data_IF_019847844930
#
_entry.id   IF_019847844930
#
_cell.length_a   1.000
_cell.length_b   1.000
_cell.length_c   1.000
_cell.angle_alpha   90.00
_cell.angle_beta   90.00
_cell.angle_gamma   90.00
#
_symmetry.space_group_name_H-M   'P 1'
#
loop_
_entity.id
_entity.type
_entity.pdbx_description
1 polymer ?
#
# COMPACT_ATOMS: atom_id res chain seq x y z
N UNK A 1 -30.87 1.50 -16.04
CA UNK A 1 -30.98 1.50 -14.43
C UNK A 1 -30.57 3.30 -14.41
N UNK A 2 -31.11 3.81 -13.00
CA UNK A 2 -30.70 4.91 -12.67
C UNK A 2 -29.78 5.07 -11.20
N UNK A 3 -28.55 5.73 -11.11
CA UNK A 3 -27.96 5.47 -9.68
C UNK A 3 -28.76 5.98 -8.61
N UNK A 4 -28.73 5.01 -7.64
CA UNK A 4 -29.29 5.05 -6.39
C UNK A 4 -29.30 6.48 -5.52
N UNK A 5 -29.59 6.97 -4.61
CA UNK A 5 -29.53 7.86 -4.13
C UNK A 5 -28.71 7.62 -2.48
N UNK A 6 -27.56 6.75 -2.78
CA UNK A 6 -26.84 5.99 -1.55
C UNK A 6 -25.73 6.90 -2.13
N UNK A 7 -24.72 7.18 -0.77
CA UNK A 7 -23.44 7.68 -0.60
C UNK A 7 -22.73 6.78 0.57
N UNK A 8 -21.98 6.02 -0.41
CA UNK A 8 -20.92 5.16 -0.08
C UNK A 8 -19.53 5.43 0.38
N UNK A 9 -19.36 5.64 1.64
CA UNK A 9 -17.52 5.95 2.08
C UNK A 9 -17.31 4.93 2.85
N UNK A 10 -15.53 4.49 2.27
CA UNK A 10 -14.94 3.22 3.53
C UNK A 10 -14.20 4.03 4.33
N UNK A 11 -14.33 3.00 5.56
CA UNK A 11 -12.92 3.62 6.51
C UNK A 11 -12.91 2.32 7.24
N UNK A 12 -12.03 1.47 6.99
CA UNK A 12 -11.28 -0.01 7.53
C UNK A 12 -10.12 -0.03 8.03
N UNK A 13 -9.92 -0.89 8.89
CA UNK A 13 -8.23 -0.93 9.37
C UNK A 13 -8.71 -0.57 10.84
N UNK A 14 -7.94 -0.26 11.72
CA UNK A 14 -7.07 -0.55 12.98
C UNK A 14 -7.56 1.35 13.57
N UNK A 15 -7.04 2.21 12.50
CA UNK A 15 -6.93 3.40 13.22
C UNK A 15 -8.27 4.21 13.33
N UNK A 16 -8.53 5.31 13.92
CA UNK A 16 -9.69 5.89 14.03
C UNK A 16 -9.81 6.86 13.21
N UNK A 17 -10.77 7.56 12.26
CA UNK A 17 -11.05 8.27 11.33
C UNK A 17 -11.01 9.92 12.03
N UNK A 18 -9.95 10.33 11.41
CA UNK A 18 -8.80 11.53 11.76
C UNK A 18 -10.25 12.73 11.29
N UNK A 19 -10.01 13.45 12.19
CA UNK A 19 -10.77 14.66 12.16
C UNK A 19 -11.55 15.62 11.10
N UNK A 20 -10.37 15.61 9.93
CA UNK A 20 -10.42 16.32 9.02
C UNK A 20 -11.73 15.40 8.66
N UNK A 21 -11.38 14.38 7.76
CA UNK A 21 -12.54 12.94 7.43
C UNK A 21 -13.34 13.19 7.95
N UNK A 22 -13.69 13.51 8.77
CA UNK A 22 -14.92 13.45 9.78
C UNK A 22 -15.93 15.27 8.85
N UNK A 23 -15.38 15.79 9.43
CA UNK A 23 -15.63 17.24 8.60
C UNK A 23 -16.30 16.52 7.06
N UNK A 24 -15.21 16.23 6.38
CA UNK A 24 -15.29 15.84 4.95
C UNK A 24 -16.81 15.01 4.88
N UNK A 25 -16.89 13.74 5.56
CA UNK A 25 -18.23 13.22 5.23
C UNK A 25 -18.82 13.89 5.67
N UNK A 26 -19.32 14.72 6.90
CA UNK A 26 -20.40 15.50 6.91
C UNK A 26 -21.17 16.57 6.04
N UNK A 27 -19.93 16.78 4.97
CA UNK A 27 -20.36 17.46 4.08
C UNK A 27 -21.18 17.39 2.72
N UNK A 28 -21.26 15.89 2.99
CA UNK A 28 -21.82 15.06 1.70
C UNK A 28 -23.26 15.20 2.62
N UNK A 29 -23.24 14.75 3.69
CA UNK A 29 -24.35 14.71 4.65
C UNK A 29 -25.59 16.07 4.49
N UNK A 30 -25.02 16.94 4.66
CA UNK A 30 -25.06 18.64 4.53
C UNK A 30 -25.88 18.64 2.85
N UNK A 31 -25.41 18.20 2.30
CA UNK A 31 -25.64 18.84 0.54
C UNK A 31 -26.45 17.80 -0.11
N UNK A 32 -26.35 16.68 0.69
CA UNK A 32 -27.32 15.42 0.33
C UNK A 32 -28.24 14.89 1.22
N UNK A 33 -29.24 15.77 2.16
CA UNK A 33 -30.05 15.18 2.93
C UNK A 33 -31.06 14.14 2.82
N UNK A 34 -31.44 14.23 1.65
CA UNK A 34 -32.42 13.02 2.30
C UNK A 34 -31.88 11.80 0.76
N UNK A 35 -30.48 11.27 0.95
CA UNK A 35 -29.91 10.40 0.38
C UNK A 35 -29.76 9.27 1.43
N UNK A 36 -29.45 8.34 1.28
CA UNK A 36 -28.79 7.59 2.18
C UNK A 36 -27.05 7.35 2.14
N UNK A 37 -26.47 7.48 3.65
CA UNK A 37 -25.36 7.84 3.74
C UNK A 37 -24.83 6.34 4.55
N UNK A 38 -24.06 5.53 4.30
CA UNK A 38 -23.31 4.56 4.35
C UNK A 38 -21.55 4.46 4.74
N UNK A 39 -21.19 5.01 6.13
CA UNK A 39 -19.42 4.33 6.26
C UNK A 39 -19.42 3.08 6.55
N UNK A 40 -18.56 2.52 5.61
CA UNK A 40 -18.71 1.15 6.00
C UNK A 40 -17.24 1.11 6.74
N UNK A 41 -17.16 0.05 7.92
CA UNK A 41 -16.25 0.05 8.46
C UNK A 41 -15.69 -1.69 8.40
N UNK A 42 -15.08 -2.20 9.58
CA UNK A 42 -14.78 -3.63 9.22
C UNK A 42 -15.86 -4.42 9.46
N UNK A 43 -16.89 -3.76 10.81
CA UNK A 43 -18.04 -4.48 11.15
C UNK A 43 -19.01 -4.81 10.15
N UNK A 44 -19.29 -4.05 9.28
CA UNK A 44 -20.29 -3.46 8.16
C UNK A 44 -19.98 -4.33 6.64
N UNK A 45 -18.75 -5.12 6.75
CA UNK A 45 -18.20 -5.23 5.29
C UNK A 45 -19.13 -6.94 5.12
N UNK A 46 -19.13 -6.96 3.66
CA UNK A 46 -20.01 -8.66 3.61
C UNK A 46 -19.29 -9.38 4.13
N UNK A 47 -19.97 -10.29 5.10
CA UNK A 47 -19.66 -12.17 5.35
C UNK A 47 -19.74 -12.86 3.91
N UNK A 48 -19.72 -12.82 2.93
CA UNK A 48 -19.86 -13.33 0.98
C UNK A 48 -19.22 -12.89 0.38
N UNK A 49 -17.83 -12.25 0.63
CA UNK A 49 -17.30 -10.68 -0.31
C UNK A 49 -17.18 -12.05 -1.81
N UNK A 50 -17.68 -10.85 -2.96
CA UNK A 50 -17.30 -11.03 -4.64
C UNK A 50 -15.67 -12.19 -4.31
N UNK A 51 -14.89 -11.42 -3.95
CA UNK A 51 -13.70 -11.50 -4.28
C UNK A 51 -12.73 -11.85 -3.38
N UNK A 52 -13.32 -12.86 -2.01
CA UNK A 52 -12.88 -12.93 -1.01
C UNK A 52 -11.47 -13.73 -0.91
N UNK A 53 -11.15 -14.41 -1.51
CA UNK A 53 -9.36 -14.66 -1.62
C UNK A 53 -8.72 -13.82 -1.96
N UNK A 54 -9.35 -12.49 -2.79
CA UNK A 54 -7.93 -11.46 -3.18
C UNK A 54 -8.02 -10.47 -1.85
N UNK A 55 -9.13 -10.15 -1.17
CA UNK A 55 -9.41 -9.41 -0.31
C UNK A 55 -8.80 -10.33 0.97
N UNK A 56 -8.71 -11.30 1.30
CA UNK A 56 -7.76 -12.09 2.25
C UNK A 56 -6.53 -12.26 2.07
N UNK A 57 -5.69 -11.81 0.98
CA UNK A 57 -4.45 -11.63 0.67
C UNK A 57 -3.79 -10.46 0.98
N UNK A 58 -4.59 -9.21 0.92
CA UNK A 58 -4.62 -7.80 1.18
C UNK A 58 -4.39 -7.42 2.18
N UNK A 59 -3.62 -6.44 3.05
CA UNK A 59 -3.19 -6.36 4.41
C UNK A 59 -3.27 -5.17 4.71
N UNK A 60 -2.69 -3.83 3.85
CA UNK A 60 -3.45 -2.65 3.90
C UNK A 60 -4.80 -2.25 3.53
N UNK A 61 -5.37 -1.37 4.26
CA UNK A 61 -6.73 -1.05 4.41
C UNK A 61 -7.55 -0.04 2.85
N UNK A 62 -6.20 0.81 2.51
CA UNK A 62 -6.58 1.00 1.06
C UNK A 62 -6.86 0.00 -0.24
N UNK A 63 -5.42 -0.83 -0.10
CA UNK A 63 -6.07 -1.99 -0.92
C UNK A 63 -6.94 -2.84 -1.15
N UNK A 64 -7.60 -3.16 0.54
CA UNK A 64 -8.98 -3.72 0.46
C UNK A 64 -10.25 -2.90 -0.28
N UNK A 65 -9.41 -1.38 0.25
CA UNK A 65 -10.87 -0.45 0.16
C UNK A 65 -11.18 -0.15 -1.55
N UNK A 66 -9.91 -1.11 -2.52
CA UNK A 66 -9.75 -0.48 -3.94
C UNK A 66 -11.42 -1.73 -4.92
N UNK A 67 -10.99 -2.85 -3.73
CA UNK A 67 -11.90 -3.91 -4.10
C UNK A 67 -13.23 -3.64 -3.62
N UNK A 68 -13.64 -3.72 -2.38
CA UNK A 68 -14.62 -2.78 -1.55
C UNK A 68 -15.53 -2.30 -2.32
N UNK A 69 -14.89 -1.24 -2.97
CA UNK A 69 -16.04 0.07 -3.35
C UNK A 69 -16.71 -0.45 -5.00
N UNK A 70 -15.63 -1.40 -5.61
CA UNK A 70 -16.13 -1.92 -6.91
C UNK A 70 -17.79 -3.13 -6.33
N UNK A 71 -17.42 -3.55 -5.09
CA UNK A 71 -18.04 -4.84 -4.86
C UNK A 71 -19.81 -4.01 -3.87
N UNK A 72 -19.17 -3.29 -3.46
CA UNK A 72 -19.99 -1.99 -2.68
C UNK A 72 -21.33 -1.88 -4.11
N UNK A 73 -20.77 -1.01 -4.83
CA UNK A 73 -21.41 -0.30 -5.76
C UNK A 73 -21.98 -1.08 -6.77
N UNK A 74 -21.30 -2.42 -7.23
CA UNK A 74 -21.66 -3.59 -8.11
C UNK A 74 -23.32 -4.20 -7.22
N UNK A 75 -23.18 -4.61 -5.99
CA UNK A 75 -24.46 -5.35 -4.78
C UNK A 75 -25.28 -3.94 -4.75
N UNK A 76 -25.13 -2.59 -4.66
CA UNK A 76 -26.02 -1.54 -4.02
C UNK A 76 -26.73 -0.36 -5.07
N UNK A 77 -25.59 -0.25 -6.20
CA UNK A 77 -25.52 0.74 -6.47
C UNK A 77 -25.03 2.02 -5.77
N UNK A 78 -25.53 3.57 -6.01
CA UNK A 78 -25.44 4.55 -5.61
C UNK A 78 -23.82 5.27 -5.90
N UNK A 79 -23.42 5.69 -5.13
CA UNK A 79 -22.07 6.65 -5.30
C UNK A 79 -20.90 6.12 -4.26
N UNK A 80 -19.77 6.07 -4.50
CA UNK A 80 -18.29 5.82 -3.73
C UNK A 80 -18.04 7.01 -3.75
N UNK A 81 -17.84 7.61 -2.70
CA UNK A 81 -16.76 8.75 -2.82
C UNK A 81 -15.44 8.37 -1.26
N UNK A 82 -14.31 8.81 -1.81
CA UNK A 82 -13.20 8.12 -0.83
C UNK A 82 -13.07 9.76 0.30
N UNK A 83 -12.87 9.34 1.67
CA UNK A 83 -13.44 9.91 2.99
C UNK A 83 -12.66 10.98 3.30
N UNK A 84 -12.05 11.61 2.20
CA UNK A 84 -11.02 12.85 2.15
C UNK A 84 -11.38 13.59 0.92
N UNK A 85 -12.51 13.76 0.16
CA UNK A 85 -13.06 14.33 -0.55
C UNK A 85 -14.19 15.30 0.31
N UNK A 86 -14.18 16.43 0.33
CA UNK A 86 -15.28 17.69 0.31
C UNK A 86 -16.03 18.22 -0.82
N UNK A 87 -17.48 17.48 -0.05
CA UNK A 87 -18.74 18.22 -1.00
C UNK A 87 -18.91 19.17 -1.33
N UNK A 88 -18.88 20.16 -1.96
CA UNK A 88 -19.23 21.56 -2.17
C UNK A 88 -20.70 22.01 -2.72
N UNK A 89 -21.33 20.84 -3.63
CA UNK A 89 -22.70 21.01 -4.21
C UNK A 89 -22.94 19.84 -4.40
N UNK A 90 -24.52 19.31 -4.12
CA UNK A 90 -25.33 18.44 -5.13
C UNK A 90 -24.81 17.70 -6.22
N UNK A 91 -24.77 16.15 -6.22
CA UNK A 91 -24.55 15.29 -7.49
C UNK A 91 -26.01 15.20 -8.12
N UNK A 92 -27.19 15.72 -7.98
CA UNK A 92 -28.13 15.90 -8.71
C UNK A 92 -28.24 15.91 -9.75
N UNK A 93 -27.23 17.19 -10.41
CA UNK A 93 -27.67 17.63 -11.42
C UNK A 93 -26.46 16.63 -12.46
N UNK A 94 -25.26 16.10 -11.86
CA UNK A 94 -24.50 15.56 -12.83
C UNK A 94 -24.67 13.72 -12.98
N UNK A 95 -25.79 12.96 -12.03
CA UNK A 95 -26.00 11.93 -12.45
C UNK A 95 -27.43 11.83 -13.08
N UNK A 96 -28.30 12.95 -13.50
CA UNK A 96 -29.19 12.83 -14.32
C UNK A 96 -29.52 12.04 -15.51
N UNK A 97 -29.90 11.09 -14.77
CA UNK A 97 -30.54 9.91 -16.76
C UNK A 97 -29.06 9.01 -16.74
N UNK A 98 -28.04 9.30 -15.71
CA UNK A 98 -27.15 8.36 -16.29
C UNK A 98 -27.09 6.84 -14.78
N UNK A 99 -26.41 5.89 -15.52
CA UNK A 99 -26.58 4.24 -14.97
C UNK A 99 -25.29 3.85 -14.80
N UNK A 100 -24.02 4.87 -14.88
CA UNK A 100 -22.74 4.89 -14.51
C UNK A 100 -21.67 6.56 -14.88
N UNK A 101 -21.16 7.00 -13.61
CA UNK A 101 -20.69 8.37 -13.68
C UNK A 101 -19.04 8.07 -12.93
N UNK A 102 -17.87 8.25 -14.13
CA UNK A 102 -16.71 8.07 -13.49
C UNK A 102 -15.79 9.70 -13.43
N UNK A 103 -14.71 9.44 -12.56
CA UNK A 103 -14.27 10.76 -12.20
C UNK A 103 -12.84 10.84 -12.88
N UNK A 104 -12.38 11.89 -13.59
CA UNK A 104 -10.98 12.25 -14.21
C UNK A 104 -10.32 13.42 -13.09
N UNK A 105 -9.09 12.57 -12.94
CA UNK A 105 -7.74 13.45 -12.29
C UNK A 105 -7.02 14.07 -12.90
N UNK A 106 -7.18 13.80 -14.42
CA UNK A 106 -6.47 14.42 -15.77
C UNK A 106 -7.52 14.21 -16.85
N UNK A 107 -7.69 15.12 -18.27
CA UNK A 107 -8.31 14.46 -18.82
C UNK A 107 -7.91 13.62 -19.46
N UNK A 108 -9.06 12.65 -19.72
CA UNK A 108 -9.08 11.33 -20.11
C UNK A 108 -8.62 10.34 -19.15
N UNK A 109 -8.47 10.36 -17.86
CA UNK A 109 -7.92 9.70 -16.91
C UNK A 109 -8.50 9.09 -15.59
N UNK A 110 -9.29 8.60 -15.79
CA UNK A 110 -10.07 8.23 -14.86
C UNK A 110 -9.40 7.58 -13.34
N UNK A 111 -10.37 7.80 -12.19
CA UNK A 111 -9.48 8.03 -11.16
C UNK A 111 -10.92 6.40 -10.63
N UNK A 112 -10.32 6.00 -8.95
CA UNK A 112 -11.36 5.33 -8.69
C UNK A 112 -11.47 6.08 -6.96
N UNK A 113 -11.16 7.42 -6.90
CA UNK A 113 -11.50 8.33 -5.83
C UNK A 113 -13.19 8.35 -5.69
N UNK A 114 -13.88 8.44 -6.50
CA UNK A 114 -15.63 8.85 -6.79
C UNK A 114 -15.89 8.31 -8.07
N UNK A 115 -16.90 7.16 -7.98
CA UNK A 115 -17.91 6.13 -8.95
C UNK A 115 -18.98 6.37 -8.34
N UNK A 116 -20.15 6.75 -9.29
CA UNK A 116 -21.45 6.70 -9.40
C UNK A 116 -22.04 5.38 -10.16
N UNK A 117 -22.79 4.59 -9.54
CA UNK A 117 -22.89 3.50 -10.88
C UNK A 117 -24.47 3.13 -9.93
N UNK A 118 -25.23 2.28 -10.96
CA UNK A 118 -26.48 1.31 -10.89
C UNK A 118 -26.38 0.01 -10.55
N UNK A 119 -27.14 -0.24 -9.41
CA UNK A 119 -26.62 -2.10 -9.28
C UNK A 119 -26.73 -3.01 -10.37
N UNK A 120 -25.37 -3.90 -10.29
CA UNK A 120 -25.54 -4.89 -11.43
C UNK A 120 -24.66 -4.28 -12.55
N UNK A 121 -24.20 -3.01 -12.70
CA UNK A 121 -23.81 -2.46 -13.71
C UNK A 121 -22.59 -3.39 -14.51
N UNK A 122 -23.19 -3.56 -15.48
CA UNK A 122 -21.76 -4.54 -16.61
C UNK A 122 -20.42 -4.73 -16.43
N UNK A 123 -19.88 -3.02 -16.30
CA UNK A 123 -18.58 -2.35 -16.33
C UNK A 123 -17.98 -2.99 -14.70
N UNK A 124 -18.84 -2.83 -14.08
CA UNK A 124 -18.29 -3.51 -12.43
C UNK A 124 -18.35 -5.19 -12.09
N UNK A 125 -19.18 -5.12 -12.74
CA UNK A 125 -19.28 -6.77 -12.67
C UNK A 125 -18.06 -7.61 -13.72
N UNK A 126 -17.83 -6.83 -14.56
CA UNK A 126 -16.55 -7.33 -15.33
C UNK A 126 -14.75 -6.88 -14.32
N UNK A 127 -14.93 -5.62 -13.96
CA UNK A 127 -13.79 -5.50 -13.52
C UNK A 127 -13.83 -6.41 -11.79
N UNK A 128 -14.62 -6.60 -11.31
CA UNK A 128 -14.83 -7.52 -10.36
C UNK A 128 -13.98 -8.58 -10.86
N UNK A 129 -14.81 -9.56 -12.23
CA UNK A 129 -14.34 -10.70 -12.46
C UNK A 129 -13.11 -10.48 -12.76
N UNK A 130 -12.03 -9.67 -13.15
CA UNK A 130 -10.85 -9.69 -13.38
C UNK A 130 -9.76 -8.81 -12.12
N UNK A 131 -10.43 -8.42 -10.87
CA UNK A 131 -10.06 -8.63 -9.72
C UNK A 131 -9.03 -10.07 -9.23
N UNK A 132 -8.07 -10.08 -8.85
CA UNK A 132 -7.16 -11.53 -9.24
C UNK A 132 -6.30 -11.49 -8.02
N UNK A 133 -6.05 -12.84 -6.95
CA UNK A 133 -5.88 -12.50 -5.61
C UNK A 133 -3.90 -12.48 -6.15
N UNK A 134 -3.81 -11.26 -5.27
CA UNK A 134 -2.18 -11.10 -5.59
C UNK A 134 -1.22 -11.69 -4.81
N UNK A 135 -0.50 -12.04 -4.72
CA UNK A 135 0.79 -12.24 -4.21
C UNK A 135 1.70 -11.20 -3.36
N UNK A 136 1.54 -11.78 -2.11
CA UNK A 136 2.40 -10.16 -1.17
C UNK A 136 3.76 -10.10 -1.57
N UNK A 137 4.53 -10.67 -1.96
CA UNK A 137 6.32 -10.88 -2.08
C UNK A 137 6.62 -9.46 -3.32
N UNK A 138 5.61 -9.00 -3.96
CA UNK A 138 6.01 -7.87 -4.74
C UNK A 138 6.32 -6.27 -3.85
N UNK A 139 7.46 -6.16 -4.77
CA UNK A 139 8.08 -4.61 -4.22
C UNK A 139 7.57 -3.77 -4.55
N UNK A 140 6.37 -4.14 -5.39
CA UNK A 140 5.47 -2.47 -6.53
C UNK A 140 4.21 -3.75 -5.97
N UNK A 141 3.66 -3.68 -5.34
CA UNK A 141 2.32 -4.16 -5.02
C UNK A 141 1.46 -3.51 -4.81
N UNK A 142 1.77 -1.67 -4.31
CA UNK A 142 0.75 -0.89 -5.16
C UNK A 142 0.41 -0.27 -6.44
N UNK A 143 1.45 -0.50 -7.06
CA UNK A 143 1.76 -0.03 -8.58
C UNK A 143 0.66 -0.88 -9.03
N UNK A 144 0.60 -2.60 -8.87
CA UNK A 144 -0.05 -3.18 -9.77
C UNK A 144 -1.30 -3.65 -8.87
N UNK A 145 -2.07 -3.42 -7.84
CA UNK A 145 -3.05 -3.18 -7.38
C UNK A 145 -3.79 -1.57 -7.84
N UNK A 146 -2.83 -0.85 -8.71
CA UNK A 146 -3.98 0.13 -9.51
C UNK A 146 -4.54 -0.48 -11.15
N UNK A 147 -3.72 -1.84 -11.40
CA UNK A 147 -4.08 -2.47 -12.36
C UNK A 147 -4.86 -3.66 -12.27
N UNK A 148 -4.88 -3.94 -10.68
CA UNK A 148 -5.88 -5.31 -10.64
C UNK A 148 -7.26 -4.69 -9.88
N UNK A 149 -7.04 -3.98 -9.26
CA UNK A 149 -8.57 -3.11 -8.42
C UNK A 149 -8.43 -1.89 -8.56
N UNK A 150 -7.37 -1.05 -8.67
CA UNK A 150 -7.42 0.47 -8.98
C UNK A 150 -7.68 1.03 -9.97
N UNK A 151 -7.27 2.49 -9.99
CA UNK A 151 -7.53 3.44 -11.05
C UNK A 151 -7.24 2.81 -12.41
N UNK A 152 -5.99 2.14 -12.58
CA UNK A 152 -5.74 1.75 -14.02
C UNK A 152 -6.61 0.79 -14.57
N UNK A 153 -7.58 -0.40 -13.70
CA UNK A 153 -7.89 -1.20 -14.07
C UNK A 153 -9.48 -0.65 -14.51
N UNK A 154 -10.03 0.69 -14.44
CA UNK A 154 -11.10 1.23 -14.52
C UNK A 154 -10.37 1.84 -15.97
N UNK A 155 -9.89 2.92 -16.08
CA UNK A 155 -9.00 3.15 -17.22
C UNK A 155 -8.97 2.42 -18.14
N UNK A 156 -9.10 1.31 -17.90
CA UNK A 156 -8.49 0.31 -18.93
C UNK A 156 -10.12 -0.24 -20.01
N UNK A 157 -10.47 -0.31 -18.66
CA UNK A 157 -12.54 -1.04 -19.06
C UNK A 157 -13.18 -0.16 -19.13
N UNK A 158 -13.27 1.30 -19.21
CA UNK A 158 -14.16 2.17 -19.49
C UNK A 158 -13.92 2.28 -20.84
N UNK A 159 -12.85 2.08 -21.33
CA UNK A 159 -12.72 2.04 -23.04
C UNK A 159 -13.81 1.60 -23.73
N UNK A 160 -14.19 0.26 -23.40
CA UNK A 160 -15.17 -1.07 -24.06
C UNK A 160 -16.54 -0.44 -23.57
N UNK A 161 -16.97 0.71 -22.55
CA UNK A 161 -18.02 1.73 -22.50
C UNK A 161 -18.81 2.93 -22.94
N UNK A 162 -18.37 3.17 -23.89
CA UNK A 162 -18.64 4.35 -24.46
C UNK A 162 -19.60 5.13 -24.24
N UNK A 163 -20.52 4.64 -23.57
CA UNK A 163 -22.14 5.30 -23.02
C UNK A 163 -21.92 5.84 -21.66
N UNK A 164 -20.15 5.46 -21.13
CA UNK A 164 -19.93 5.93 -19.38
C UNK A 164 -20.11 7.33 -19.60
N UNK A 165 -20.57 8.14 -18.38
CA UNK A 165 -19.97 9.13 -18.35
C UNK A 165 -18.80 9.48 -17.83
N UNK A 166 -18.00 10.33 -18.19
CA UNK A 166 -17.01 10.92 -17.13
C UNK A 166 -16.79 12.59 -16.97
N UNK A 167 -16.40 12.75 -16.12
CA UNK A 167 -16.35 13.96 -15.43
C UNK A 167 -15.15 14.43 -15.66
N UNK A 168 -15.05 15.54 -16.37
CA UNK A 168 -13.68 16.45 -16.28
C UNK A 168 -13.12 16.59 -15.03
N UNK A 169 -11.81 16.72 -14.77
CA UNK A 169 -10.97 17.28 -13.68
C UNK A 169 -11.61 18.32 -12.42
N UNK A 170 -12.07 18.96 -13.50
CA UNK A 170 -12.22 20.51 -12.37
C UNK A 170 -13.45 20.50 -11.58
N UNK A 171 -14.22 19.15 -11.98
CA UNK A 171 -15.93 18.57 -11.60
C UNK A 171 -15.40 18.22 -9.65
N UNK A 172 -14.36 17.17 -9.50
CA UNK A 172 -13.49 16.78 -8.46
C UNK A 172 -12.40 17.13 -7.95
N UNK A 173 -11.78 18.10 -8.73
CA UNK A 173 -10.11 18.18 -8.72
C UNK A 173 -9.89 19.48 -9.44
N UNK A 174 -10.85 20.71 -8.89
CA UNK A 174 -10.69 22.23 -8.81
C UNK A 174 -9.29 22.29 -8.70
N UNK A 175 -8.43 23.64 -9.39
CA UNK A 175 -6.88 23.90 -9.21
C UNK A 175 -6.85 25.48 -9.20
N UNK A 176 -8.37 25.96 -9.63
CA UNK A 176 -8.25 27.25 -9.10
C UNK A 176 -9.73 27.64 -8.35
N UNK A 177 -9.10 29.04 -7.84
CA UNK A 177 -10.97 29.59 -6.84
C UNK A 177 -11.63 29.34 -8.01
N UNK A 178 -11.71 29.89 -9.04
CA UNK A 178 -12.98 29.97 -9.97
C UNK A 178 -13.57 28.93 -10.32
N UNK A 179 -12.35 27.62 -10.47
CA UNK A 179 -12.90 26.09 -10.52
C UNK A 179 -13.84 25.49 -9.62
N UNK A 180 -13.20 25.98 -8.45
CA UNK A 180 -13.64 25.34 -7.19
C UNK A 180 -14.80 26.26 -7.19
N UNK A 181 -15.33 27.21 -7.43
CA UNK A 181 -17.09 27.55 -7.38
C UNK A 181 -17.96 26.89 -8.21
N UNK A 182 -17.29 26.33 -8.94
CA UNK A 182 -18.46 25.31 -9.68
C UNK A 182 -18.30 23.96 -9.52
N UNK A 183 -17.22 23.65 -8.63
CA UNK A 183 -16.93 22.17 -8.18
C UNK A 183 -18.38 21.32 -7.54
N UNK A 184 -18.07 20.27 -7.87
CA UNK A 184 -18.71 19.25 -6.80
C UNK A 184 -18.38 18.63 -5.70
N UNK A 185 -16.52 18.49 -5.44
CA UNK A 185 -15.99 18.39 -4.65
C UNK A 185 -14.80 18.78 -4.66
N UNK A 186 -13.96 18.86 -3.43
CA UNK A 186 -12.59 18.90 -3.30
C UNK A 186 -11.80 17.76 -2.87
N UNK A 187 -10.46 16.69 -3.70
CA UNK A 187 -9.92 16.25 -3.11
C UNK A 187 -8.46 16.71 -2.19
N UNK A 188 -8.53 16.58 -1.25
CA UNK A 188 -7.87 17.09 -0.28
C UNK A 188 -6.63 16.20 -0.35
N UNK A 189 -6.10 15.16 -0.89
CA UNK A 189 -5.37 14.25 -0.98
C UNK A 189 -4.61 13.89 0.18
N UNK A 190 -5.32 13.79 1.72
CA UNK A 190 -4.49 13.58 2.64
C UNK A 190 -3.66 12.27 2.70
N UNK A 191 -3.98 11.28 2.11
CA UNK A 191 -2.88 10.55 2.08
C UNK A 191 -2.55 9.84 3.18
N UNK A 192 -3.19 9.32 4.26
CA UNK A 192 -3.73 9.04 5.67
C UNK A 192 -2.78 7.60 5.41
N UNK A 193 -3.17 6.79 4.37
CA UNK A 193 -2.85 5.24 3.94
C UNK A 193 -0.84 5.09 3.78
N UNK A 194 -0.64 6.45 3.40
CA UNK A 194 1.19 6.39 2.63
C UNK A 194 1.89 6.15 3.75
N UNK A 195 1.60 6.37 5.24
CA UNK A 195 2.21 6.19 6.51
C UNK A 195 2.44 5.14 6.81
N UNK A 196 1.25 4.39 6.20
CA UNK A 196 0.97 2.46 7.17
C UNK A 196 1.80 2.01 5.83
N UNK A 197 1.92 2.37 4.76
CA UNK A 197 2.71 1.48 3.16
C UNK A 197 4.12 2.00 3.32
N UNK A 198 3.93 3.00 3.82
CA UNK A 198 5.68 3.75 3.79
C UNK A 198 6.40 3.17 5.02
N UNK A 199 5.73 3.31 6.12
CA UNK A 199 6.13 1.99 7.36
C UNK A 199 6.47 0.44 6.97
N UNK A 200 5.26 0.18 6.62
CA UNK A 200 5.14 -1.50 6.27
C UNK A 200 6.70 -1.36 5.37
N UNK A 201 6.59 -0.69 4.18
CA UNK A 201 8.15 -0.63 3.23
C UNK A 201 9.52 -0.77 4.12
N UNK A 202 9.46 -0.17 5.18
CA UNK A 202 10.34 0.46 6.11
C UNK A 202 10.69 -0.90 6.81
N UNK A 203 9.45 -1.32 7.23
CA UNK A 203 9.75 -2.55 8.20
C UNK A 203 10.11 -4.03 7.27
N UNK A 204 9.83 -4.21 6.16
CA UNK A 204 10.06 -5.13 5.22
C UNK A 204 11.70 -5.07 4.31
N UNK A 205 11.89 -3.37 4.12
CA UNK A 205 13.47 -3.61 4.13
C UNK A 205 14.50 -3.49 5.54
N UNK A 206 13.72 -3.00 6.80
CA UNK A 206 14.63 -3.64 7.85
C UNK A 206 14.53 -5.33 7.96
N UNK A 207 13.63 -5.72 8.04
CA UNK A 207 13.55 -7.25 8.28
C UNK A 207 14.87 -7.95 7.20
N UNK A 208 14.41 -7.63 6.28
CA UNK A 208 15.36 -8.28 5.10
C UNK A 208 17.27 -8.17 4.99
N UNK A 209 17.60 -6.59 5.73
CA UNK A 209 18.23 -6.26 6.38
C UNK A 209 19.12 -7.37 7.51
N UNK A 210 17.94 -7.37 8.31
CA UNK A 210 18.27 -7.95 9.24
C UNK A 210 18.76 -9.42 9.22
N UNK A 211 17.90 -10.08 7.96
CA UNK A 211 18.41 -11.55 7.87
C UNK A 211 19.58 -11.85 7.26
N UNK A 212 19.67 -10.67 6.08
CA UNK A 212 21.26 -10.95 5.54
C UNK A 212 22.30 -10.57 6.19
N UNK A 213 22.21 -9.80 7.58
CA UNK A 213 23.13 -9.53 8.63
C UNK A 213 23.52 -10.47 9.99
N UNK A 214 22.12 -11.54 9.89
CA UNK A 214 22.06 -12.63 10.51
C UNK A 214 23.28 -13.80 9.81
N UNK A 215 22.98 -14.14 8.81
CA UNK A 215 23.75 -15.02 7.67
C UNK A 215 24.87 -14.78 7.36
N UNK A 216 25.42 -13.32 7.71
CA UNK A 216 26.65 -12.83 7.31
C UNK A 216 27.42 -12.97 9.23
N UNK A 217 26.64 -13.35 10.06
CA UNK A 217 27.34 -13.13 11.54
C UNK A 217 27.70 -14.84 11.53
N UNK A 218 26.77 -15.36 10.63
CA UNK A 218 26.67 -16.83 11.06
C UNK A 218 28.06 -17.32 10.51
N UNK A 219 27.94 -17.07 9.19
CA UNK A 219 29.29 -17.16 8.25
C UNK A 219 30.31 -16.86 8.89
N UNK A 220 31.10 -15.61 9.54
CA UNK A 220 31.83 -15.26 10.23
C UNK A 220 32.38 -15.64 11.54
N UNK A 221 31.23 -16.20 12.60
CA UNK A 221 31.26 -18.05 13.33
C UNK A 221 31.79 -18.20 13.17
N UNK A 222 31.28 -19.23 11.75
CA UNK A 222 31.61 -20.59 10.76
C UNK A 222 33.38 -20.19 11.31
N UNK A 223 33.80 -19.72 10.25
CA UNK A 223 34.82 -19.13 10.17
C UNK A 223 35.94 -18.87 11.29
N UNK A 224 35.46 -17.80 12.52
CA UNK A 224 35.77 -17.83 13.64
C UNK A 224 36.30 -19.42 13.93
N UNK A 225 35.28 -20.31 14.22
CA UNK A 225 35.46 -21.52 15.16
C UNK A 225 36.60 -22.22 14.45
N UNK A 226 36.79 -22.31 13.01
CA UNK A 226 37.53 -23.19 12.62
C UNK A 226 38.88 -22.65 12.19
N UNK A 227 38.86 -21.50 12.28
CA UNK A 227 40.06 -20.67 12.45
C UNK A 227 40.72 -20.98 13.81
N UNK A 228 40.25 -20.83 14.75
CA UNK A 228 40.56 -22.10 16.62
C UNK A 228 40.33 -22.95 16.47
N UNK A 229 40.13 -23.83 15.96
CA UNK A 229 40.21 -25.11 15.91
C UNK A 229 41.61 -25.10 15.10
N UNK A 230 42.08 -24.34 13.80
CA UNK A 230 43.78 -24.59 13.36
C UNK A 230 44.58 -24.42 14.45
N UNK A 231 44.25 -23.02 14.78
CA UNK A 231 45.34 -22.48 15.96
C UNK A 231 45.45 -23.45 17.00
N UNK A 232 44.26 -24.37 17.80
CA UNK A 232 44.34 -25.24 18.65
C UNK A 232 45.36 -26.52 18.08
N UNK A 233 45.18 -26.90 16.71
CA UNK A 233 45.74 -27.97 16.37
C UNK A 233 47.24 -27.35 16.56
N UNK A 234 47.98 -26.40 15.45
CA UNK A 234 49.48 -26.04 15.62
C UNK A 234 49.92 -25.93 16.80
N UNK A 235 48.90 -25.35 17.87
CA UNK A 235 49.41 -25.57 19.19
C UNK A 235 49.91 -26.49 19.41
N UNK A 236 49.20 -27.78 19.52
CA UNK A 236 49.21 -29.51 19.73
C UNK A 236 50.43 -29.79 18.97
N UNK A 237 50.69 -29.37 17.88
CA UNK A 237 52.09 -29.63 16.77
C UNK A 237 53.21 -29.15 17.42
N UNK A 238 53.33 -27.61 17.51
CA UNK A 238 54.30 -26.88 18.38
C UNK A 238 55.07 -27.79 19.96
N UNK A 239 54.10 -28.10 20.54
CA UNK A 239 54.16 -28.69 21.95
C UNK A 239 54.98 -30.53 21.40
N UNK A 240 55.01 -31.02 20.40
CA UNK A 240 55.74 -32.09 20.35
C UNK A 240 56.86 -32.19 19.42
N UNK A 241 57.12 -30.69 18.90
CA UNK A 241 58.14 -30.68 18.28
C UNK A 241 59.62 -30.56 19.52
N UNK A 242 60.55 -31.43 19.68
CA UNK A 242 62.06 -31.21 20.26
C UNK A 242 62.42 -29.92 20.17
N UNK A 243 62.58 -29.29 22.05
CA UNK A 243 63.03 -27.92 22.20
C UNK A 243 64.42 -27.79 21.41
N UNK A 244 64.47 -27.38 20.90
CA UNK A 244 65.60 -26.15 20.26
C UNK A 244 67.01 -26.81 21.43
N UNK A 245 67.85 -26.67 21.13
CA UNK A 245 68.82 -27.10 22.46
C UNK A 245 69.65 -25.65 22.73
N UNK A 246 69.42 -25.60 23.75
CA UNK A 246 69.66 -24.17 24.63
C UNK A 246 71.29 -24.08 24.01
N UNK A 247 71.10 -22.64 23.11
CA UNK A 247 72.58 -21.76 22.56
C UNK A 247 72.94 -21.79 24.24
N UNK A 248 74.54 -22.68 24.32
CA UNK A 248 75.36 -22.04 25.43
C UNK A 248 75.40 -20.18 25.19
N UNK A 249 75.47 -19.83 26.48
CA UNK A 249 75.69 -18.61 26.78
C UNK A 249 77.16 -18.54 26.53
N UNK A 250 77.44 -17.53 25.22
CA UNK A 250 79.18 -17.78 25.11
C UNK A 250 79.19 -15.99 25.72
N UNK A 251 80.23 -16.72 26.72
CA UNK A 251 80.81 -16.05 27.92
C UNK A 251 81.43 -14.61 27.33
N UNK A 252 80.29 -13.80 27.56
CA UNK A 252 80.92 -11.94 26.79
C UNK A 252 82.14 -11.41 27.68
N UNK A 253 82.11 -11.96 28.84
CA UNK A 253 83.53 -11.53 29.74
C UNK A 253 84.55 -12.43 29.04
N UNK A 254 85.20 -13.11 28.07
CA UNK A 254 86.26 -13.37 27.86
C UNK A 254 86.93 -12.31 26.42
N UNK A 255 86.10 -11.39 26.29
CA UNK A 255 86.36 -10.42 25.19
C UNK A 255 87.39 -8.81 26.22
N UNK A 256 86.83 -8.96 27.32
CA UNK A 256 87.19 -7.61 28.30
C UNK A 256 88.76 -8.09 28.74
N UNK A 257 89.22 -9.46 28.59
CA UNK A 257 90.90 -9.50 29.26
C UNK A 257 92.05 -9.51 27.95
N UNK A 258 91.71 -8.77 27.16
CA UNK A 258 93.18 -8.53 26.13
C UNK A 258 93.02 -6.90 25.66
N UNK A 259 93.58 -6.08 26.11
CA UNK A 259 93.56 -5.01 26.16
C UNK A 259 94.30 -4.14 27.71
N UNK A 260 95.79 -5.00 27.56
CA UNK A 260 97.26 -4.38 28.35
C UNK A 260 98.23 -4.83 27.41
#
# INVERSE_FOLDING_TARGET
MRVPRIIHQIWIGPDPLPEPHRGWIESWRRHHPAWEHRLWTEDDLPADPIRAEALNRLRAPVERADILRLEILFRHGGVYVDTDLECLRSLDDVLDGEDFVGVCHKPGRITNTAIAAAPGHPLLERALAEVRPMEMYWTNASERLKEVAGPLLLERLVQDYPDVKLLEPPVFFPSTPEEREHAVAVHHMARVWHNTTTLRAAMLRAEKRLEKTRSRLEEERRAHAETKERLAQLEKERRKEPRPPKRERRDKRAWLRRSD
#
